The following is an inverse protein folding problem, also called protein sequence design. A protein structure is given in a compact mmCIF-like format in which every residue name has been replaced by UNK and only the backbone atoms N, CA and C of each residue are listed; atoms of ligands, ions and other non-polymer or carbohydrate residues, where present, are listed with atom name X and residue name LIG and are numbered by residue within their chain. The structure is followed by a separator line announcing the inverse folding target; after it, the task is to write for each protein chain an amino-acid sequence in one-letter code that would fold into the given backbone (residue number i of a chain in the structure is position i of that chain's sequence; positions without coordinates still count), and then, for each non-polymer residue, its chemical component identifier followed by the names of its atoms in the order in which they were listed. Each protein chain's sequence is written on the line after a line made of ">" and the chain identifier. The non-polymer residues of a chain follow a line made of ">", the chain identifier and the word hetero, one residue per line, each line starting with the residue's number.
data_IF_451045155133
#
_entry.id   IF_451045155133
#
_cell.length_a   1.000
_cell.length_b   1.000
_cell.length_c   1.000
_cell.angle_alpha   90.00
_cell.angle_beta   90.00
_cell.angle_gamma   90.00
#
_symmetry.space_group_name_H-M   'P 1'
#
loop_
_entity.id
_entity.type
_entity.pdbx_description
1 polymer ?
#
# COMPACT_ATOMS: atom_id res chain seq x y z
N UNK A 1 19.06 16.75 5.48
CA UNK A 1 18.87 15.42 5.41
C UNK A 1 17.39 14.76 5.23
N UNK A 2 17.27 14.22 4.11
CA UNK A 2 15.80 13.56 4.06
C UNK A 2 15.93 12.48 5.01
N UNK A 3 14.60 12.63 5.54
CA UNK A 3 14.00 11.10 6.07
C UNK A 3 14.13 10.03 5.32
N UNK A 4 14.71 8.95 5.90
CA UNK A 4 14.25 7.25 5.22
C UNK A 4 12.84 6.71 5.53
N UNK A 5 12.69 5.72 4.95
CA UNK A 5 11.41 5.48 4.83
C UNK A 5 11.25 4.58 6.28
N UNK A 6 11.99 4.08 7.12
CA UNK A 6 12.33 3.68 8.26
C UNK A 6 12.47 4.67 9.51
N UNK A 7 12.29 5.97 9.07
CA UNK A 7 12.44 7.45 9.87
C UNK A 7 10.65 7.66 10.03
N UNK A 8 10.01 7.85 8.81
CA UNK A 8 9.17 7.63 8.57
C UNK A 8 8.09 6.61 8.51
N UNK A 9 8.21 5.51 8.71
CA UNK A 9 7.60 4.74 9.68
C UNK A 9 7.36 4.51 10.69
N UNK A 10 8.54 5.16 11.22
CA UNK A 10 8.53 4.97 12.82
C UNK A 10 7.95 5.87 13.09
N UNK A 11 8.14 7.37 12.78
CA UNK A 11 7.23 8.46 12.99
C UNK A 11 5.62 8.02 12.42
N UNK A 12 5.79 7.57 11.38
CA UNK A 12 4.07 7.27 11.83
C UNK A 12 3.56 5.84 12.51
N UNK A 13 4.41 5.42 13.64
CA UNK A 13 3.84 4.32 14.41
C UNK A 13 3.64 5.16 15.59
N UNK A 14 4.62 6.20 15.67
CA UNK A 14 4.24 7.37 16.70
C UNK A 14 3.21 7.78 16.60
N UNK A 15 2.70 8.67 15.71
CA UNK A 15 1.22 8.94 15.50
C UNK A 15 0.11 8.29 15.60
N UNK A 16 0.28 6.94 15.01
CA UNK A 16 -0.84 5.64 14.98
C UNK A 16 -1.34 5.95 16.85
N UNK A 17 -0.08 5.53 17.66
CA UNK A 17 -0.13 5.72 18.87
C UNK A 17 -0.62 6.65 19.70
N UNK A 18 0.04 7.96 19.49
CA UNK A 18 -0.81 8.82 20.08
C UNK A 18 -2.06 9.13 20.23
N UNK A 19 -2.92 8.77 18.46
CA UNK A 19 -4.11 8.68 18.11
C UNK A 19 -5.17 8.05 18.66
N UNK A 20 -4.20 6.73 18.91
CA UNK A 20 -5.28 5.34 19.83
C UNK A 20 -5.20 5.90 20.66
N UNK A 21 -4.33 6.45 21.69
CA UNK A 21 -4.02 7.37 23.36
C UNK A 21 -4.91 8.12 23.11
N UNK A 22 -5.32 9.16 22.64
CA UNK A 22 -5.76 10.17 22.84
C UNK A 22 -7.36 9.47 22.32
N UNK A 23 -7.67 8.72 21.42
CA UNK A 23 -9.30 8.19 21.48
C UNK A 23 -9.05 6.67 21.29
N UNK A 24 -9.67 5.81 22.18
CA UNK A 24 -9.54 4.44 22.10
C UNK A 24 -10.78 3.91 21.16
N UNK A 25 -10.24 3.05 19.93
CA UNK A 25 -10.39 2.32 19.11
C UNK A 25 -10.78 0.87 19.00
N UNK A 26 -11.36 0.78 18.32
CA UNK A 26 -11.83 -0.92 18.34
C UNK A 26 -10.60 -1.91 17.50
N UNK A 27 -10.79 -0.46 16.11
CA UNK A 27 -9.12 -1.49 15.33
C UNK A 27 -8.90 -0.17 13.99
N UNK A 28 -7.57 -0.29 13.84
CA UNK A 28 -6.94 0.81 12.93
C UNK A 28 -7.13 -0.13 11.74
N UNK A 29 -7.59 0.96 10.70
CA UNK A 29 -7.48 0.47 9.30
C UNK A 29 -6.42 1.30 8.25
N UNK A 30 -5.99 0.93 7.43
CA UNK A 30 -4.95 1.93 6.62
C UNK A 30 -5.51 1.50 5.02
N UNK A 31 -5.53 3.11 4.69
CA UNK A 31 -5.12 3.53 3.48
C UNK A 31 -4.09 4.06 2.77
N UNK A 32 -3.32 2.79 1.82
CA UNK A 32 -1.61 4.17 1.79
C UNK A 32 -2.03 4.30 0.09
N UNK A 33 -1.65 5.55 -0.41
CA UNK A 33 -1.05 5.38 -1.87
C UNK A 33 -0.01 5.40 -2.08
N UNK A 34 0.58 4.68 -3.60
CA UNK A 34 1.71 4.66 -4.00
C UNK A 34 3.01 4.40 -2.82
N UNK A 35 3.94 5.07 -2.18
CA UNK A 35 5.03 4.38 -1.28
C UNK A 35 4.32 4.95 0.09
N UNK A 36 3.15 5.38 0.15
CA UNK A 36 2.62 5.44 1.47
C UNK A 36 2.57 4.28 1.55
N UNK A 37 1.83 3.14 1.20
CA UNK A 37 2.23 1.46 1.31
C UNK A 37 3.36 1.06 1.81
N UNK A 38 4.46 1.59 1.06
CA UNK A 38 5.74 1.06 1.59
C UNK A 38 6.11 1.53 2.94
N UNK A 39 5.68 2.52 3.32
CA UNK A 39 5.66 3.07 4.58
C UNK A 39 4.98 2.27 5.73
N UNK A 40 3.86 2.40 5.19
CA UNK A 40 3.03 1.46 6.11
C UNK A 40 3.34 -0.31 6.58
N UNK A 41 3.41 -0.87 5.60
CA UNK A 41 4.39 -1.86 5.35
C UNK A 41 5.96 -2.04 6.07
N UNK A 42 6.58 -1.00 6.16
CA UNK A 42 7.65 -0.80 7.07
C UNK A 42 7.41 -1.07 8.28
N UNK A 43 6.25 0.24 8.60
CA UNK A 43 5.98 0.22 9.49
C UNK A 43 5.22 -1.39 10.55
N UNK A 44 4.35 -1.73 9.80
CA UNK A 44 4.11 -3.02 10.52
C UNK A 44 4.77 -4.51 10.79
N UNK A 45 6.08 -4.21 9.68
CA UNK A 45 6.78 -5.18 9.96
C UNK A 45 7.99 -5.15 11.35
N UNK A 46 7.68 -3.91 11.55
CA UNK A 46 9.19 -3.55 12.46
C UNK A 46 7.88 -2.76 14.12
N UNK A 47 7.10 -2.58 13.73
CA UNK A 47 6.52 -1.99 15.13
C UNK A 47 5.09 -2.72 15.47
N UNK A 48 4.88 -2.80 16.81
CA UNK A 48 3.66 -3.62 16.96
C UNK A 48 3.02 -2.58 17.97
N UNK A 49 1.99 -2.20 16.66
CA UNK A 49 0.70 -1.19 17.18
C UNK A 49 0.19 -1.33 18.37
N UNK A 50 -0.20 -1.05 18.98
CA UNK A 50 -1.19 -0.99 20.57
C UNK A 50 -2.57 -0.93 20.00
N UNK A 51 -3.06 -0.24 18.91
CA UNK A 51 -4.40 -0.90 18.62
C UNK A 51 -4.57 -2.37 17.83
N UNK A 52 -5.71 -2.73 18.20
CA UNK A 52 -6.05 -3.60 17.46
C UNK A 52 -5.80 -4.23 15.64
N UNK A 53 -5.04 -4.02 14.53
CA UNK A 53 -4.86 -4.09 13.37
C UNK A 53 -5.97 -4.42 12.55
N UNK A 54 -6.71 -3.64 11.90
CA UNK A 54 -7.87 -3.73 11.38
C UNK A 54 -7.45 -4.18 9.72
N UNK A 55 -8.20 -3.46 8.36
CA UNK A 55 -8.16 -3.85 7.58
C UNK A 55 -6.71 -3.09 6.48
N UNK A 56 -6.28 -3.19 5.30
CA UNK A 56 -5.49 -2.17 5.00
C UNK A 56 -6.07 -2.15 3.32
N UNK A 57 -5.80 -1.30 2.60
CA UNK A 57 -6.39 -0.53 1.01
C UNK A 57 -5.35 -0.45 0.61
N UNK A 58 -4.18 -0.94 -0.31
CA UNK A 58 -3.32 -0.29 -0.81
C UNK A 58 -4.05 0.18 -2.35
N UNK A 59 -3.85 1.40 -2.85
CA UNK A 59 -3.71 2.14 -3.67
C UNK A 59 -2.58 2.65 -4.79
N UNK A 60 -2.45 1.73 -5.73
CA UNK A 60 -1.16 2.20 -6.94
C UNK A 60 0.37 1.37 -6.11
N UNK A 61 0.59 0.80 -5.17
CA UNK A 61 1.78 0.43 -4.48
C UNK A 61 3.04 0.01 -5.34
N UNK A 62 3.69 0.44 -4.93
CA UNK A 62 5.16 -0.37 -5.66
C UNK A 62 5.41 -1.36 -4.84
N UNK A 63 4.93 -2.52 -4.58
CA UNK A 63 5.09 -3.80 -4.03
C UNK A 63 6.22 -4.40 -4.53
N UNK A 64 6.61 -4.37 -5.87
CA UNK A 64 7.93 -5.15 -6.51
C UNK A 64 8.94 -4.31 -6.73
N UNK A 65 9.19 -3.34 -6.46
CA UNK A 65 9.93 -1.95 -6.39
C UNK A 65 11.02 -2.15 -6.98
N UNK A 66 11.32 -2.61 -7.91
CA UNK A 66 11.77 -2.37 -9.58
C UNK A 66 12.39 -1.54 -10.29
N UNK A 67 11.25 -0.57 -10.68
CA UNK A 67 11.40 0.81 -11.62
C UNK A 67 11.22 2.00 -11.14
N UNK A 68 10.70 1.91 -9.91
CA UNK A 68 9.94 3.29 -9.47
C UNK A 68 10.92 4.16 -8.78
N UNK A 69 12.41 3.74 -8.80
CA UNK A 69 13.74 4.58 -8.80
C UNK A 69 13.66 5.73 -10.13
N UNK A 70 13.66 5.26 -11.06
CA UNK A 70 13.84 6.14 -12.60
C UNK A 70 12.65 6.55 -12.73
N UNK A 71 11.52 6.46 -12.63
CA UNK A 71 9.97 7.03 -12.73
C UNK A 71 9.24 7.54 -11.80
N UNK A 72 9.91 7.35 -10.15
CA UNK A 72 9.57 8.74 -9.58
C UNK A 72 10.19 10.23 -8.80
N UNK A 73 11.30 9.43 -9.95
CA UNK A 73 12.64 11.14 -9.70
C UNK A 73 11.46 12.35 -9.99
N UNK A 74 11.26 12.45 -11.10
CA UNK A 74 10.49 13.56 -11.43
C UNK A 74 9.26 14.26 -9.87
N UNK A 75 8.37 13.17 -10.26
CA UNK A 75 6.79 13.86 -9.12
C UNK A 75 7.79 13.68 -7.89
N UNK A 76 8.63 13.03 -7.42
CA UNK A 76 8.80 13.11 -6.16
C UNK A 76 10.05 13.75 -5.40
N UNK A 77 10.73 14.39 -6.64
CA UNK A 77 11.76 15.42 -6.12
C UNK A 77 11.24 16.57 -5.27
N UNK A 78 10.30 16.77 -5.65
CA UNK A 78 9.55 17.87 -4.56
C UNK A 78 8.75 17.61 -3.42
N UNK A 79 8.15 16.16 -3.19
CA UNK A 79 7.95 15.96 -2.02
C UNK A 79 8.46 15.14 -1.15
N UNK A 80 9.30 14.43 -1.65
CA UNK A 80 9.89 13.52 -0.99
C UNK A 80 11.93 13.56 -1.85
N UNK A 81 12.63 14.50 -1.00
CA UNK A 81 14.03 14.89 -1.91
C UNK A 81 14.92 13.78 -1.18
N UNK A 82 14.04 12.56 -0.50
CA UNK A 82 15.36 11.33 -0.05
C UNK A 82 14.95 9.91 -0.32
N UNK A 83 14.35 9.89 -1.64
CA UNK A 83 13.95 8.75 -2.28
C UNK A 83 15.46 8.10 -3.10
N UNK A 84 16.41 8.97 -2.95
CA UNK A 84 17.93 8.18 -3.53
C UNK A 84 18.01 6.79 -2.73
N UNK A 85 17.46 6.51 -1.35
CA UNK A 85 17.53 5.16 -1.15
C UNK A 85 16.43 4.32 -1.56
N UNK A 86 15.44 4.69 -2.40
CA UNK A 86 14.82 4.12 -3.29
C UNK A 86 15.11 3.32 -4.39
N UNK A 87 16.16 4.35 -5.23
CA UNK A 87 16.92 4.31 -6.36
C UNK A 87 18.11 3.46 -6.24
N UNK A 88 18.93 3.20 -4.43
CA UNK A 88 19.43 2.12 -4.58
C UNK A 88 19.17 1.02 -3.94
N UNK A 89 17.59 0.93 -3.29
CA UNK A 89 17.04 -0.70 -2.93
C UNK A 89 15.47 -0.79 -3.11
N UNK A 90 16.43 -0.93 -4.74
CA UNK A 90 14.93 -2.33 -5.25
C UNK A 90 15.26 -3.40 -4.13
N UNK A 91 16.51 -3.47 -3.60
CA UNK A 91 16.27 -4.52 -2.47
C UNK A 91 15.58 -3.94 -1.68
N UNK A 92 15.49 -2.80 -0.85
CA UNK A 92 14.22 -2.57 0.38
C UNK A 92 13.01 -2.67 0.21
N UNK A 93 12.60 -2.16 -1.04
CA UNK A 93 10.76 -2.62 -1.11
C UNK A 93 11.10 -4.40 -1.42
N UNK A 94 12.10 -5.10 -2.39
CA UNK A 94 12.11 -6.23 -2.40
C UNK A 94 12.08 -7.43 -0.92
N UNK A 95 12.56 -6.68 -0.25
CA UNK A 95 13.30 -7.39 1.29
C UNK A 95 12.63 -6.99 2.63
N UNK A 96 11.23 -6.06 2.27
CA UNK A 96 9.94 -6.38 3.17
C UNK A 96 9.54 -7.21 3.33
N UNK A 97 9.05 -7.72 4.03
CA UNK A 97 8.31 -8.61 4.78
C UNK A 97 6.80 -9.13 4.13
N UNK A 98 6.20 -9.78 4.01
CA UNK A 98 4.73 -10.06 3.87
C UNK A 98 3.83 -9.14 5.05
N UNK A 99 2.88 -8.94 4.31
CA UNK A 99 2.09 -8.05 5.56
C UNK A 99 1.88 -9.31 6.87
N UNK A 100 1.45 -8.63 7.87
CA UNK A 100 1.57 -9.44 9.30
C UNK A 100 0.27 -10.64 8.80
N UNK A 101 0.47 -11.55 9.33
CA UNK A 101 -0.29 -12.93 9.53
C UNK A 101 -2.03 -12.23 10.02
N UNK A 102 -2.96 -12.38 9.31
CA UNK A 102 -4.25 -12.10 10.00
C UNK A 102 -4.46 -10.50 9.70
N UNK A 103 -3.23 -9.88 8.71
CA UNK A 103 -4.06 -8.90 8.16
C UNK A 103 -4.64 -9.08 6.71
N UNK A 104 -6.31 -8.47 6.58
CA UNK A 104 -6.93 -8.65 5.58
C UNK A 104 -6.47 -7.44 4.98
N UNK A 105 -5.85 -7.66 3.24
CA UNK A 105 -5.79 -6.62 2.48
C UNK A 105 -6.21 -6.83 1.02
N UNK A 106 -6.41 -5.34 0.62
CA UNK A 106 -6.65 -5.37 -0.62
C UNK A 106 -5.81 -4.03 -1.59
N UNK A 107 -5.42 -5.08 -2.88
CA UNK A 107 -5.51 -3.69 -3.90
C UNK A 107 -6.13 -3.03 -5.15
N UNK A 108 -5.73 -2.05 -5.43
CA UNK A 108 -6.52 -1.10 -6.41
C UNK A 108 -4.73 -0.71 -7.05
N UNK A 109 -5.28 -1.37 -8.33
CA UNK A 109 -4.49 -0.98 -9.05
C UNK A 109 -4.75 0.22 -10.68
N UNK A 110 -4.31 0.96 -11.12
CA UNK A 110 -4.49 1.43 -11.73
C UNK A 110 -4.53 1.24 -13.30
N UNK A 111 -4.86 0.74 -14.24
CA UNK A 111 -5.21 0.09 -15.37
C UNK A 111 -4.33 0.98 -16.33
N UNK A 112 -4.35 2.50 -16.28
CA UNK A 112 -3.75 3.83 -17.68
C UNK A 112 -2.40 4.23 -16.43
N UNK A 113 -1.76 3.62 -15.41
CA UNK A 113 -0.87 3.94 -14.36
C UNK A 113 0.61 3.47 -15.37
N UNK A 114 0.96 4.83 -15.29
CA UNK A 114 2.57 4.96 -16.32
C UNK A 114 3.89 4.96 -15.31
N UNK A 115 3.30 4.87 -14.09
CA UNK A 115 4.47 5.04 -12.97
C UNK A 115 4.16 3.75 -12.18
N UNK A 116 3.79 2.96 -12.01
CA UNK A 116 3.21 1.49 -11.42
C UNK A 116 2.55 0.92 -12.36
N UNK A 117 3.48 -0.07 -13.12
CA UNK A 117 2.28 -1.43 -13.63
C UNK A 117 1.82 -2.28 -12.85
N UNK A 118 0.56 -2.82 -14.02
CA UNK A 118 -0.06 -3.95 -12.43
C UNK A 118 0.41 -4.62 -11.91
N UNK A 119 1.46 -4.77 -12.82
CA UNK A 119 2.56 -6.48 -12.16
C UNK A 119 3.30 -5.61 -11.03
N UNK A 120 3.72 -5.00 -11.05
CA UNK A 120 4.60 -3.99 -9.63
C UNK A 120 3.66 -3.72 -8.55
N UNK A 121 2.26 -3.63 -8.83
CA UNK A 121 1.25 -3.42 -7.67
C UNK A 121 1.54 -5.02 -6.93
N UNK A 122 1.57 -6.20 -7.43
CA UNK A 122 1.10 -7.24 -6.89
C UNK A 122 2.28 -7.76 -5.67
N UNK A 123 1.15 -8.27 -4.60
CA UNK A 123 1.57 -8.96 -3.34
C UNK A 123 1.08 -10.30 -3.31
N UNK A 124 1.30 -11.26 -2.75
CA UNK A 124 1.16 -12.08 -2.28
C UNK A 124 0.47 -12.03 -0.60
N UNK A 125 -0.75 -12.88 -0.56
CA UNK A 125 -1.68 -12.71 0.59
C UNK A 125 -2.74 -11.59 0.24
N UNK A 126 -3.09 -11.21 -0.77
CA UNK A 126 -4.32 -9.92 -0.94
C UNK A 126 -5.47 -10.88 -1.49
N UNK A 127 -6.08 -10.35 -0.63
CA UNK A 127 -7.79 -10.70 -0.87
C UNK A 127 -8.35 -10.21 -2.40
N UNK A 128 -7.87 -9.27 -2.74
CA UNK A 128 -8.27 -8.72 -4.03
C UNK A 128 -7.62 -8.53 -4.34
N UNK A 129 -6.92 -8.16 -5.50
CA UNK A 129 -6.42 -7.02 -6.87
C UNK A 129 -7.07 -6.69 -7.72
N UNK A 130 -7.92 -5.24 -7.81
CA UNK A 130 -9.05 -4.77 -8.82
C UNK A 130 -7.79 -3.62 -9.36
N UNK A 131 -8.56 -3.51 -10.82
CA UNK A 131 -8.33 -2.58 -11.85
C UNK A 131 -9.01 -1.70 -12.02
N UNK A 132 -8.71 -0.18 -11.62
CA UNK A 132 -9.51 0.42 -12.58
C UNK A 132 -9.35 1.00 -13.65
N UNK A 133 -10.14 2.23 -14.36
CA UNK A 133 -9.46 2.92 -15.77
C UNK A 133 -9.03 4.42 -14.78
N UNK A 134 -7.80 3.92 -14.63
CA UNK A 134 -6.96 5.65 -14.17
C UNK A 134 -5.52 5.23 -13.94
N UNK A 135 -4.87 6.93 -13.95
CA UNK A 135 -3.55 6.97 -13.51
C UNK A 135 -2.91 6.89 -12.31
N UNK A 136 -1.97 7.25 -11.92
CA UNK A 136 -1.34 6.91 -10.86
C UNK A 136 -1.38 8.10 -9.70
N UNK A 137 -1.97 9.13 -10.36
CA UNK A 137 -2.10 10.49 -9.69
C UNK A 137 -3.62 10.82 -8.84
N UNK A 138 -4.51 10.17 -9.46
CA UNK A 138 -6.12 10.51 -9.65
C UNK A 138 -6.74 9.64 -9.17
N UNK A 139 -5.87 8.16 -8.82
CA UNK A 139 -6.59 7.05 -8.85
C UNK A 139 -8.09 7.00 -7.17
N UNK A 140 -6.95 7.31 -6.32
CA UNK A 140 -7.76 7.78 -5.18
C UNK A 140 -8.72 8.64 -4.96
N UNK A 141 -9.10 9.49 -6.04
CA UNK A 141 -9.77 10.18 -6.38
C UNK A 141 -11.47 10.27 -6.87
N UNK A 142 -11.24 8.71 -7.36
CA UNK A 142 -12.13 8.34 -8.19
C UNK A 142 -13.57 7.79 -7.22
N UNK A 143 -14.54 7.82 -7.77
CA UNK A 143 -15.60 7.37 -6.89
C UNK A 143 -15.85 5.92 -6.37
N UNK A 144 -15.20 5.33 -7.76
CA UNK A 144 -15.14 3.49 -7.78
C UNK A 144 -14.20 3.33 -6.85
N UNK A 145 -13.14 3.99 -6.92
CA UNK A 145 -11.74 3.47 -5.93
C UNK A 145 -12.14 4.18 -4.57
N UNK A 146 -13.23 5.20 -4.08
CA UNK A 146 -13.44 5.53 -2.98
C UNK A 146 -14.69 4.18 -2.17
N UNK A 147 -15.44 3.56 -2.94
CA UNK A 147 -16.77 2.91 -3.10
C UNK A 147 -16.06 1.66 -2.70
N UNK A 148 -15.40 1.12 -3.19
CA UNK A 148 -14.29 -0.09 -3.07
C UNK A 148 -13.62 -0.24 -1.63
N UNK A 149 -12.66 1.12 -1.10
CA UNK A 149 -11.84 1.34 0.06
C UNK A 149 -13.16 1.38 0.89
N UNK A 150 -13.77 1.56 1.41
CA UNK A 150 -15.18 2.15 1.84
C UNK A 150 -15.89 0.66 2.14
N UNK A 151 -15.98 0.06 1.40
CA UNK A 151 -16.39 -1.36 1.39
C UNK A 151 -15.86 -2.29 1.88
N UNK A 152 -14.30 -2.66 1.46
CA UNK A 152 -13.32 -3.21 1.87
C UNK A 152 -13.11 -3.21 3.23
N UNK A 153 -12.95 -1.84 3.70
CA UNK A 153 -12.52 -1.85 5.37
C UNK A 153 -13.78 -1.82 6.30
N UNK A 154 -15.05 -2.02 5.53
CA UNK A 154 -16.03 -2.32 6.60
C UNK A 154 -16.44 -3.47 6.50
N UNK A 155 -16.02 -4.18 5.70
CA UNK A 155 -16.94 -5.54 5.47
C UNK A 155 -15.63 -6.97 4.92
N UNK A 156 -14.48 -6.20 4.71
CA UNK A 156 -13.68 -7.40 3.89
C UNK A 156 -13.88 -7.96 2.73
N UNK A 157 -14.52 -7.10 2.11
CA UNK A 157 -15.04 -7.79 0.20
C UNK A 157 -15.38 -6.71 -0.26
N UNK A 158 -14.78 -6.82 -1.57
CA UNK A 158 -15.16 -5.76 -2.92
C UNK A 158 -16.33 -6.10 -3.17
N UNK A 159 -16.88 -4.99 -3.58
CA UNK A 159 -18.41 -4.96 -4.42
C UNK A 159 -18.04 -6.01 -6.06
N UNK A 160 -19.05 -6.98 -5.72
CA UNK A 160 -19.35 -7.89 -7.05
C UNK A 160 -18.52 -7.08 -8.62
N UNK A 161 -19.19 -6.18 -8.63
CA UNK A 161 -18.79 -5.29 -10.02
C UNK A 161 -17.41 -5.13 -10.46
N UNK A 162 -16.51 -5.47 -9.54
CA UNK A 162 -14.78 -4.92 -9.28
C UNK A 162 -14.49 -6.35 -8.97
N UNK A 163 -15.02 -7.78 -8.99
CA UNK A 163 -14.19 -9.21 -8.80
C UNK A 163 -14.17 -9.88 -10.04
N UNK A 164 -13.06 -8.73 -10.84
CA UNK A 164 -12.33 -9.36 -12.02
C UNK A 164 -10.97 -9.68 -11.74
N UNK A 165 -10.94 -10.99 -12.65
CA UNK A 165 -9.36 -11.75 -12.45
C UNK A 165 -8.00 -10.65 -12.18
N UNK A 166 -8.02 -10.65 -10.83
CA UNK A 166 -6.49 -10.22 -10.62
C UNK A 166 -5.53 -10.72 -11.27
N UNK A 167 -4.70 -9.94 -12.27
CA UNK A 167 -3.59 -10.19 -13.27
C UNK A 167 -2.23 -10.23 -12.69
N UNK A 168 -2.48 -10.76 -11.28
CA UNK A 168 -1.10 -11.47 -10.03
C UNK A 168 -0.93 -12.56 -10.81
N UNK A 169 0.66 -12.89 -11.21
CA UNK A 169 0.84 -14.14 -11.42
C UNK A 169 0.48 -15.06 -10.33
N UNK A 170 0.16 -16.53 -11.09
CA UNK A 170 -0.19 -17.22 -9.82
C UNK A 170 1.28 -17.96 -8.85
N UNK A 171 2.28 -17.66 -8.80
CA UNK A 171 3.24 -17.47 -8.16
C UNK A 171 2.97 -16.77 -6.81
N UNK A 172 2.38 -15.50 -6.96
CA UNK A 172 1.89 -14.58 -6.10
C UNK A 172 0.65 -14.50 -5.96
N UNK A 173 -0.20 -15.81 -6.01
CA UNK A 173 -1.53 -15.84 -5.19
C UNK A 173 -1.12 -16.82 -4.61
N UNK A 174 -2.00 -16.63 -3.12
CA UNK A 174 -1.84 -17.75 -1.91
C UNK A 174 -2.62 -19.29 -2.56
N UNK A 175 -1.54 -19.86 -1.58
CA UNK A 175 -2.27 -21.13 -1.82
C UNK A 175 -3.63 -20.91 -1.55
N UNK A 176 -4.71 -21.65 -1.97
CA UNK A 176 -6.05 -21.71 -1.58
C UNK A 176 -6.05 -22.61 -0.17
#
# INVERSE_FOLDING_TARGET
>A
MNPTIAEIGAELSRAVDAEVAAAPVARVHFVGHSLGNIVVRWMLANDRMRAPLGRMVMLAPPNRGARVADTFAPYVSWLLAPITELTTTGSTVASLPAPPTGLEFAIVAGRDDRTVSLEETCLAGARAHVEVPEGHTFIMMRDDTIAIVKRFLSTGMIPPAYVAAGRCPARLRTPS
#
